data_IF_638432891259
#
_entry.id   IF_638432891259
#
_cell.length_a   1.000
_cell.length_b   1.000
_cell.length_c   1.000
_cell.angle_alpha   90.00
_cell.angle_beta   90.00
_cell.angle_gamma   90.00
#
_symmetry.space_group_name_H-M   'P 1'
#
loop_
_entity.id
_entity.type
_entity.pdbx_description
1 polymer ?
#
# COMPACT_ATOMS: atom_id res chain seq x y z
N UNK A 1 -5.37 -24.39 1.15
CA UNK A 1 -4.85 -22.84 1.56
C UNK A 1 -4.47 -21.77 0.16
N UNK A 2 -5.09 -21.18 0.33
CA UNK A 2 -4.58 -19.45 -0.46
C UNK A 2 -3.30 -18.82 0.54
N UNK A 3 -2.40 -18.72 -0.61
CA UNK A 3 -1.07 -18.12 0.08
C UNK A 3 -1.35 -16.75 0.69
N UNK A 4 -0.94 -16.22 1.49
CA UNK A 4 -0.99 -14.89 2.15
C UNK A 4 -0.60 -13.88 1.13
N UNK A 5 -1.75 -12.46 0.98
CA UNK A 5 -1.06 -11.49 -0.03
C UNK A 5 0.31 -11.14 0.63
N UNK A 6 1.56 -10.68 0.28
CA UNK A 6 2.42 -9.71 0.72
C UNK A 6 1.71 -8.51 0.77
N UNK A 7 2.34 -7.25 1.93
CA UNK A 7 1.89 -6.33 1.61
C UNK A 7 3.07 -5.22 1.47
N UNK A 8 2.95 -4.35 0.22
CA UNK A 8 3.80 -3.54 -0.20
C UNK A 8 2.82 -2.15 0.26
N UNK A 9 3.84 -0.97 0.78
CA UNK A 9 2.79 0.65 0.67
C UNK A 9 3.23 1.61 -0.14
N UNK A 10 2.77 2.45 -1.02
CA UNK A 10 3.24 2.79 -2.26
C UNK A 10 2.89 4.71 -1.41
N UNK A 11 3.33 5.35 -1.70
CA UNK A 11 3.91 6.57 -1.28
C UNK A 11 3.09 7.21 -2.63
N UNK A 12 2.15 8.54 -2.37
CA UNK A 12 1.87 9.49 -3.81
C UNK A 12 3.21 10.03 -4.59
N UNK A 13 2.67 10.19 -6.01
CA UNK A 13 3.88 10.76 -6.88
C UNK A 13 4.08 12.55 -5.80
N UNK A 14 4.89 13.47 -5.79
CA UNK A 14 4.95 14.65 -5.11
C UNK A 14 3.80 15.43 -5.72
N UNK A 15 3.18 16.03 -4.49
CA UNK A 15 1.82 17.11 -4.84
C UNK A 15 1.92 18.13 -3.93
N UNK A 16 1.70 19.34 -4.32
CA UNK A 16 1.43 20.43 -3.44
C UNK A 16 0.39 19.86 -2.09
N UNK A 17 -0.50 18.94 -2.62
CA UNK A 17 -1.60 18.84 -1.20
C UNK A 17 -0.42 17.84 -0.21
N UNK A 18 0.46 17.59 -0.14
CA UNK A 18 1.02 16.91 0.54
C UNK A 18 2.11 17.61 1.36
N UNK A 19 1.96 18.99 1.54
CA UNK A 19 2.79 19.94 1.70
C UNK A 19 2.40 20.07 3.39
N UNK A 20 3.54 20.07 4.61
CA UNK A 20 5.06 19.90 4.44
C UNK A 20 5.06 18.40 4.26
N UNK A 21 4.65 17.25 4.47
CA UNK A 21 5.02 16.07 4.21
C UNK A 21 5.86 15.82 3.45
N UNK A 22 5.24 15.74 2.04
CA UNK A 22 6.03 15.31 1.00
C UNK A 22 7.54 14.97 0.77
N UNK A 23 8.07 14.05 0.42
CA UNK A 23 8.78 13.54 1.08
C UNK A 23 10.18 13.89 2.18
N UNK A 24 9.26 14.18 3.34
CA UNK A 24 10.26 13.93 4.43
C UNK A 24 10.30 12.39 4.69
N UNK A 25 9.37 11.31 4.85
CA UNK A 25 9.57 10.57 5.37
C UNK A 25 8.47 9.75 4.40
N UNK A 26 8.71 8.12 4.47
CA UNK A 26 7.59 7.80 3.77
C UNK A 26 6.18 7.83 4.01
N UNK A 27 5.05 8.23 3.89
CA UNK A 27 3.76 9.18 4.42
C UNK A 27 3.17 7.55 4.63
N UNK A 28 2.88 6.88 4.86
CA UNK A 28 2.30 5.54 5.93
C UNK A 28 2.91 5.73 6.86
N UNK A 29 4.46 6.31 7.36
CA UNK A 29 5.07 6.08 8.80
C UNK A 29 4.36 7.37 9.28
N UNK A 30 3.55 8.50 9.04
CA UNK A 30 2.33 9.40 9.61
C UNK A 30 1.24 8.67 10.31
N UNK A 31 0.78 9.17 11.03
CA UNK A 31 -0.51 8.38 12.10
C UNK A 31 -1.18 9.02 11.70
N UNK A 32 -2.12 8.26 11.87
CA UNK A 32 -3.90 8.55 11.62
C UNK A 32 -4.58 7.61 12.75
N UNK A 33 -4.67 8.66 13.67
CA UNK A 33 -5.02 8.48 14.64
C UNK A 33 -4.01 8.05 15.80
N UNK A 34 -4.10 6.93 16.44
CA UNK A 34 -3.23 6.25 17.28
C UNK A 34 -2.08 5.45 16.80
N UNK A 35 -2.71 4.77 16.01
CA UNK A 35 -2.14 4.09 14.95
C UNK A 35 -0.93 4.63 13.22
N UNK A 36 0.21 4.12 13.11
CA UNK A 36 0.44 4.57 11.66
C UNK A 36 -0.52 4.19 11.10
N UNK A 37 -0.46 4.42 9.39
CA UNK A 37 -1.30 4.60 8.24
C UNK A 37 -0.52 2.79 7.51
N UNK A 38 0.94 2.86 7.71
CA UNK A 38 1.19 1.20 7.82
C UNK A 38 0.48 0.33 9.04
N UNK A 39 0.39 0.68 10.31
CA UNK A 39 -0.22 -0.14 10.63
C UNK A 39 -1.44 -0.69 10.76
N UNK A 40 -2.16 0.43 10.24
CA UNK A 40 -3.57 0.25 10.12
C UNK A 40 -3.60 -0.42 8.52
N UNK A 41 -2.89 -0.62 7.58
CA UNK A 41 -2.93 -1.48 5.93
C UNK A 41 -2.03 -3.28 6.93
N UNK A 42 -1.67 -3.09 7.75
CA UNK A 42 -1.05 -4.49 7.96
C UNK A 42 -2.27 -4.70 9.13
N UNK A 43 -2.79 -3.98 9.82
CA UNK A 43 -4.02 -5.03 10.52
C UNK A 43 -5.26 -5.29 9.46
N UNK A 44 -5.62 -4.48 8.36
CA UNK A 44 -6.40 -4.60 7.50
C UNK A 44 -6.17 -5.66 6.87
N UNK A 45 -5.33 -6.27 6.01
CA UNK A 45 -5.03 -6.65 5.11
C UNK A 45 -4.58 -8.33 6.33
N UNK A 46 -3.98 -8.11 7.29
CA UNK A 46 -3.73 -9.05 8.02
C UNK A 46 -2.04 -9.53 7.80
N UNK A 47 -1.41 -8.79 7.41
CA UNK A 47 0.02 -9.07 7.02
C UNK A 47 1.21 -8.08 7.07
N UNK A 48 2.12 -8.48 7.72
CA UNK A 48 3.36 -7.29 7.76
C UNK A 48 3.71 -6.65 6.61
N UNK A 49 4.30 -5.13 5.97
CA UNK A 49 4.37 -4.74 5.30
C UNK A 49 5.72 -5.25 4.21
N UNK A 50 5.76 -5.97 3.53
CA UNK A 50 7.26 -6.29 2.87
C UNK A 50 8.18 -4.94 2.54
N UNK A 51 7.80 -3.98 1.67
CA UNK A 51 8.53 -3.26 1.67
C UNK A 51 7.84 -1.79 1.14
N UNK A 52 8.11 -0.38 1.42
CA UNK A 52 7.68 0.63 1.29
C UNK A 52 8.12 1.38 -0.14
N UNK A 53 6.83 1.53 -1.11
CA UNK A 53 8.13 2.37 -2.06
C UNK A 53 7.55 3.78 -2.00
N UNK A 54 8.78 4.27 -2.01
CA UNK A 54 9.09 6.01 -1.39
C UNK A 54 9.74 6.83 -2.75
N UNK A 55 10.03 7.67 -2.57
CA UNK A 55 10.56 8.69 -3.22
C UNK A 55 12.28 8.44 -3.29
N UNK A 56 13.13 8.50 -3.99
CA UNK A 56 14.34 7.87 -4.30
C UNK A 56 14.78 8.14 -3.29
N UNK A 57 15.08 9.25 -2.96
CA UNK A 57 15.60 10.16 -1.86
C UNK A 57 15.46 9.45 -0.75
N UNK A 58 14.45 8.80 -0.30
CA UNK A 58 14.06 8.41 0.78
C UNK A 58 14.57 6.60 1.04
N UNK A 59 15.23 6.27 0.12
CA UNK A 59 16.03 4.73 0.11
C UNK A 59 16.65 4.59 0.99
N UNK A 60 16.60 3.84 1.86
CA UNK A 60 17.63 3.41 2.64
C UNK A 60 16.70 4.40 3.98
N UNK A 61 16.10 5.27 4.01
CA UNK A 61 15.37 5.44 5.26
C UNK A 61 14.97 4.53 6.13
N UNK A 62 15.39 4.21 7.79
CA UNK A 62 15.70 3.45 8.67
C UNK A 62 15.55 3.87 10.03
N UNK A 63 14.72 3.86 10.83
CA UNK A 63 13.70 3.68 12.07
C UNK A 63 13.62 2.41 12.53
N UNK A 64 13.54 2.27 13.64
CA UNK A 64 13.24 0.95 14.72
C UNK A 64 11.81 0.57 14.33
N UNK A 65 11.80 -0.47 13.54
CA UNK A 65 10.56 -0.91 13.03
C UNK A 65 9.85 -0.57 12.22
N UNK A 66 10.67 -0.20 11.07
CA UNK A 66 10.08 0.66 9.48
C UNK A 66 10.37 0.00 8.67
N UNK A 67 9.86 -1.12 7.99
CA UNK A 67 10.26 -2.15 6.75
C UNK A 67 11.06 -1.32 5.83
N UNK A 68 11.81 -2.07 4.84
CA UNK A 68 12.85 -1.80 4.41
C UNK A 68 11.57 -0.40 3.14
N UNK A 69 12.39 0.91 3.11
CA UNK A 69 12.11 1.36 1.98
C UNK A 69 12.98 1.40 1.09
N UNK A 70 12.22 1.22 -0.34
CA UNK A 70 12.80 1.75 -2.00
C UNK A 70 12.57 2.04 -2.78
N UNK A 71 12.97 2.47 -3.98
CA UNK A 71 12.37 3.11 -4.90
C UNK A 71 11.08 1.95 -5.33
N UNK A 72 10.08 2.31 -6.14
CA UNK A 72 9.16 2.01 -6.46
C UNK A 72 9.67 0.88 -7.73
N UNK A 73 8.81 -0.26 -7.65
CA UNK A 73 9.86 -1.78 -8.64
C UNK A 73 8.04 -2.41 -8.95
N UNK A 74 8.23 -3.88 -10.01
CA UNK A 74 7.52 -4.49 -9.62
C UNK A 74 7.32 -5.58 -8.79
N UNK A 75 6.08 -5.82 -8.17
CA UNK A 75 5.80 -6.77 -7.07
C UNK A 75 5.15 -7.72 -7.74
N UNK A 76 5.69 -8.87 -7.25
CA UNK A 76 5.24 -10.05 -7.84
C UNK A 76 3.75 -11.16 -6.92
N UNK A 77 2.95 -11.77 -7.17
CA UNK A 77 1.85 -11.79 -6.74
C UNK A 77 1.93 -13.30 -5.59
N UNK A 78 0.79 -13.78 -5.29
CA UNK A 78 0.01 -12.99 -4.61
C UNK A 78 0.76 -11.54 -3.47
N UNK A 79 -0.18 -10.61 -4.13
CA UNK A 79 0.36 -9.20 -3.14
C UNK A 79 -0.58 -7.86 -3.19
N UNK A 80 -1.00 -7.09 -2.26
CA UNK A 80 -1.23 -6.02 -1.99
C UNK A 80 -0.28 -4.84 -1.90
N UNK A 81 -0.81 -3.69 -3.25
CA UNK A 81 -0.18 -2.36 -2.86
C UNK A 81 -1.36 -1.18 -2.37
N UNK A 82 -0.97 -0.91 -1.11
CA UNK A 82 -1.88 -0.15 -0.42
C UNK A 82 -1.18 1.13 -0.92
N UNK A 83 -2.13 2.01 -1.19
CA UNK A 83 -1.88 4.05 -1.04
C UNK A 83 -1.61 3.97 0.66
N UNK A 84 -0.21 4.50 0.74
CA UNK A 84 0.09 5.35 2.02
C UNK A 84 -0.34 6.92 2.12
N UNK A 85 -1.75 7.43 1.38
CA UNK A 85 -2.57 8.29 1.01
C UNK A 85 -3.75 8.23 1.67
N UNK A 86 -3.97 6.75 2.31
CA UNK A 86 -5.04 6.50 2.68
C UNK A 86 -5.19 5.24 4.03
N UNK A 87 -5.99 5.31 4.67
CA UNK A 87 -5.96 4.76 6.39
C UNK A 87 -6.78 3.92 6.69
N UNK A 88 -6.70 2.55 5.94
CA UNK A 88 -7.86 1.43 6.13
C UNK A 88 -8.65 1.46 7.71
N UNK A 89 -9.46 1.14 7.91
CA UNK A 89 -10.49 0.62 9.05
C UNK A 89 -11.24 -0.89 8.98
N UNK A 90 -11.50 -1.27 9.89
CA UNK A 90 -11.75 -2.57 9.79
C UNK A 90 -10.84 -4.03 9.26
N UNK A 91 -11.42 -4.93 8.63
CA UNK A 91 -10.51 -6.20 8.67
C UNK A 91 -10.68 -6.08 6.46
N UNK A 92 -9.99 -6.70 5.46
CA UNK A 92 -10.07 -6.55 4.29
C UNK A 92 -11.17 -7.70 3.96
N UNK A 93 -12.06 -7.19 3.17
CA UNK A 93 -13.15 -8.41 2.94
C UNK A 93 -12.01 -9.52 2.31
N UNK A 94 -13.03 -10.65 1.56
CA UNK A 94 -11.83 -11.80 0.90
C UNK A 94 -11.47 -11.15 -0.65
N UNK A 95 -10.38 -11.65 -0.54
CA UNK A 95 -9.83 -10.67 -1.70
C UNK A 95 -9.47 -11.74 -2.71
N UNK A 96 -9.86 -11.28 -4.29
CA UNK A 96 -9.63 -12.30 -5.37
C UNK A 96 -8.27 -12.52 -5.68
N UNK A 97 -8.24 -13.72 -6.02
CA UNK A 97 -6.76 -14.35 -6.60
C UNK A 97 -6.42 -13.55 -8.25
N UNK A 98 -6.62 -12.77 -8.48
CA UNK A 98 -6.35 -11.76 -9.33
C UNK A 98 -6.43 -10.42 -9.47
N UNK A 99 -6.29 -9.78 -10.57
CA UNK A 99 -6.09 -8.65 -10.47
C UNK A 99 -7.17 -7.81 -9.69
N UNK A 100 -7.12 -6.63 -8.82
CA UNK A 100 -8.31 -6.06 -7.92
C UNK A 100 -7.93 -5.02 -8.41
N UNK A 101 -8.48 -3.77 -7.77
CA UNK A 101 -8.98 -2.23 -6.91
C UNK A 101 -9.34 -2.68 -5.77
N UNK A 102 -8.56 -1.81 -4.57
CA UNK A 102 -9.10 -1.61 -3.64
C UNK A 102 -9.65 -0.09 -3.63
N UNK A 103 -11.19 0.60 -3.42
CA UNK A 103 -11.57 2.15 -3.74
C UNK A 103 -12.23 2.79 -2.55
N UNK A 104 -12.31 3.59 -1.85
CA UNK A 104 -12.80 4.44 -1.27
C UNK A 104 -13.38 5.89 -1.41
N UNK A 105 -14.92 5.75 -1.98
CA UNK A 105 -15.00 7.00 -2.00
C UNK A 105 -15.33 7.55 -3.85
N UNK A 106 -15.05 5.93 -4.81
CA UNK A 106 -14.34 5.66 -5.76
C UNK A 106 -13.17 6.73 -6.10
N UNK A 107 -12.59 6.55 -5.11
CA UNK A 107 -10.87 6.57 -5.19
C UNK A 107 -10.33 5.61 -5.21
N UNK A 108 -9.37 4.70 -6.31
CA UNK A 108 -8.39 3.57 -5.90
C UNK A 108 -7.55 4.03 -5.00
N UNK A 109 -7.16 3.17 -3.95
CA UNK A 109 -6.63 3.25 -2.42
C UNK A 109 -5.68 2.09 -2.56
N UNK A 110 -5.66 1.28 -3.57
CA UNK A 110 -5.00 0.40 -3.62
C UNK A 110 -4.98 -0.89 -4.47
N UNK A 111 -4.30 -1.83 -4.45
CA UNK A 111 -4.21 -2.35 -5.93
C UNK A 111 -3.93 -4.40 -5.20
N UNK A 112 -4.34 -5.14 -6.15
CA UNK A 112 -4.40 -6.78 -5.87
C UNK A 112 -3.58 -7.20 -7.52
N UNK A 113 -2.58 -7.99 -6.66
CA UNK A 113 -2.06 -9.18 -7.75
C UNK A 113 -2.25 -10.45 -7.72
N UNK A 114 -2.49 -11.20 -8.33
CA UNK A 114 -3.06 -12.92 -8.15
C UNK A 114 -1.48 -13.37 -8.75
N UNK A 115 -1.31 -14.87 -7.81
CA UNK A 115 -0.32 -15.65 -7.74
C UNK A 115 0.20 -15.67 -9.16
N UNK A 116 1.52 -15.77 -9.40
CA UNK A 116 1.83 -15.79 -10.85
C UNK A 116 1.51 -14.40 -11.99
N UNK A 117 1.44 -13.10 -11.10
CA UNK A 117 1.46 -12.24 -12.05
C UNK A 117 2.46 -11.16 -11.17
N UNK A 118 2.58 -10.00 -12.18
CA UNK A 118 3.37 -9.09 -11.39
C UNK A 118 2.73 -7.63 -11.55
N UNK A 119 2.91 -7.20 -10.75
CA UNK A 119 2.02 -5.75 -10.38
C UNK A 119 3.51 -4.37 -10.87
N UNK A 120 2.91 -3.69 -11.86
CA UNK A 120 3.94 -2.63 -12.25
C UNK A 120 3.74 -1.31 -12.27
N UNK A 121 2.15 -1.28 -12.17
CA UNK A 121 1.44 -0.04 -12.21
C UNK A 121 0.06 0.11 -11.64
N UNK A 122 -0.85 1.49 -11.63
CA UNK A 122 -2.03 1.32 -11.47
C UNK A 122 -2.93 0.53 -12.56
N UNK A 123 -3.96 -0.48 -12.23
CA UNK A 123 -4.76 -1.55 -13.17
C UNK A 123 -5.92 -0.75 -13.45
N UNK A 124 -6.47 0.53 -14.05
CA UNK A 124 -7.85 0.99 -14.13
C UNK A 124 -9.13 -0.50 -14.57
N UNK A 125 -8.70 -0.86 -15.39
CA UNK A 125 -9.09 -2.19 -15.65
C UNK A 125 -9.76 -3.29 -14.73
N UNK A 126 -9.27 -3.43 -13.78
CA UNK A 126 -9.25 -4.27 -12.94
C UNK A 126 -10.54 -4.09 -11.64
N UNK A 127 -11.57 -4.55 -11.34
CA UNK A 127 -12.47 -5.11 -10.76
C UNK A 127 -12.08 -3.72 -9.26
N UNK A 128 -13.04 -3.59 -9.21
CA UNK A 128 -13.27 -2.01 -7.92
C UNK A 128 -13.95 -3.50 -6.66
N UNK A 129 -13.32 -3.08 -5.52
CA UNK A 129 -13.50 -3.58 -4.48
C UNK A 129 -13.89 -2.08 -3.73
N UNK A 130 -14.88 -1.81 -3.06
CA UNK A 130 -14.82 -0.86 -2.35
C UNK A 130 -14.43 -1.13 -0.75
N UNK A 131 -13.97 -0.16 -0.23
CA UNK A 131 -13.29 -0.49 0.82
C UNK A 131 -14.05 0.88 2.15
N UNK A 132 -14.08 0.35 3.41
CA UNK A 132 -14.48 1.92 4.57
C UNK A 132 -13.22 2.84 4.73
#
# INVERSE_FOLDING_TARGET
MTPPHALYLLDPAPAPAWAPFVGARPLCELRAGAHLIRERWETFIGAETAAIFALPHLTGFAEAGVPRVAARGPVPGPAVIGSSTFAPRGLAPSLPNGAFRLTSGGVTVGWGVGPGATWDGPQPHAAAIEVP
#
